data_IF_992021264347
#
_entry.id   IF_992021264347
#
_cell.length_a   1.000
_cell.length_b   1.000
_cell.length_c   1.000
_cell.angle_alpha   90.00
_cell.angle_beta   90.00
_cell.angle_gamma   90.00
#
_symmetry.space_group_name_H-M   'P 1'
#
loop_
_entity.id
_entity.type
_entity.pdbx_description
1 polymer ?
#
# COMPACT_ATOMS: atom_id res chain seq x y z
N UNK A 1 37.92 -21.07 -24.39
CA UNK A 1 38.26 -20.25 -23.45
C UNK A 1 37.05 -19.94 -22.19
N UNK A 2 37.33 -20.88 -20.79
CA UNK A 2 36.06 -21.21 -20.08
C UNK A 2 36.79 -19.91 -18.89
N UNK A 3 35.80 -19.21 -18.78
CA UNK A 3 36.23 -18.09 -17.78
C UNK A 3 36.98 -18.59 -16.46
N UNK A 4 37.84 -18.13 -16.40
CA UNK A 4 38.69 -18.32 -15.02
C UNK A 4 37.49 -17.26 -13.98
N UNK A 5 36.34 -18.01 -13.36
CA UNK A 5 35.89 -17.58 -11.68
C UNK A 5 36.68 -17.30 -11.02
N UNK A 6 36.78 -15.59 -10.49
CA UNK A 6 37.61 -14.80 -9.81
C UNK A 6 36.43 -15.75 -8.88
N UNK A 7 37.32 -16.59 -7.70
CA UNK A 7 36.74 -16.95 -6.42
C UNK A 7 36.77 -15.80 -5.19
N UNK A 8 35.22 -15.80 -5.16
CA UNK A 8 34.65 -14.48 -4.02
C UNK A 8 34.85 -14.69 -2.77
N UNK A 9 36.22 -15.11 -2.38
CA UNK A 9 36.46 -15.39 -0.98
C UNK A 9 35.07 -16.56 -0.26
N UNK A 10 34.15 -16.55 -0.66
CA UNK A 10 32.58 -17.36 -0.18
C UNK A 10 33.09 -18.46 0.06
N UNK A 11 33.76 -19.37 -0.28
CA UNK A 11 34.46 -20.83 -0.21
C UNK A 11 34.69 -21.05 0.92
N UNK A 12 35.39 -20.16 1.63
CA UNK A 12 35.90 -20.16 3.05
C UNK A 12 35.00 -20.18 3.69
N UNK A 13 33.38 -20.02 4.04
CA UNK A 13 32.39 -20.06 5.14
C UNK A 13 32.27 -21.64 4.85
N UNK A 14 32.14 -22.40 3.95
CA UNK A 14 32.20 -23.95 4.06
C UNK A 14 33.03 -24.50 3.93
N UNK A 15 34.36 -24.27 4.29
CA UNK A 15 35.47 -24.91 3.95
C UNK A 15 35.52 -26.46 4.88
N UNK A 16 34.82 -26.26 6.44
CA UNK A 16 35.12 -27.24 7.15
C UNK A 16 33.52 -28.08 7.15
N UNK A 17 32.79 -27.52 6.17
CA UNK A 17 31.32 -28.00 6.18
C UNK A 17 31.02 -29.32 4.85
N UNK A 18 30.54 -30.49 5.46
CA UNK A 18 30.68 -31.80 4.50
C UNK A 18 28.96 -31.77 3.82
N UNK A 19 28.70 -31.10 2.67
CA UNK A 19 27.30 -31.68 2.34
C UNK A 19 27.05 -32.55 1.80
N UNK A 20 25.53 -33.17 2.54
CA UNK A 20 24.81 -34.20 2.45
C UNK A 20 24.24 -34.51 1.57
N UNK A 21 23.49 -33.35 1.21
CA UNK A 21 22.61 -33.30 -0.19
C UNK A 21 21.50 -32.93 0.40
N UNK A 22 21.14 -32.83 1.66
CA UNK A 22 19.90 -32.59 2.40
C UNK A 22 19.86 -30.87 2.33
N UNK A 23 19.38 -30.26 1.99
CA UNK A 23 19.91 -28.43 2.12
C UNK A 23 19.28 -28.16 3.58
N UNK A 24 18.39 -28.68 4.62
CA UNK A 24 17.92 -28.61 4.88
C UNK A 24 18.80 -28.78 6.80
N UNK A 25 19.75 -29.85 6.37
CA UNK A 25 21.20 -29.90 7.25
C UNK A 25 22.03 -29.83 6.67
N UNK A 26 22.49 -29.63 5.90
CA UNK A 26 23.17 -28.52 5.34
C UNK A 26 23.26 -27.09 5.92
N UNK A 27 22.17 -26.78 5.66
CA UNK A 27 22.40 -25.08 6.11
C UNK A 27 22.11 -24.91 7.74
N UNK A 28 21.16 -26.12 8.30
CA UNK A 28 21.35 -25.99 9.75
C UNK A 28 22.76 -26.13 10.57
N UNK A 29 23.89 -26.83 9.40
CA UNK A 29 25.38 -27.27 10.46
C UNK A 29 25.88 -26.06 10.01
N UNK A 30 26.08 -25.29 8.71
CA UNK A 30 26.17 -24.37 8.41
C UNK A 30 26.34 -23.03 9.12
N UNK A 31 24.86 -22.57 9.61
CA UNK A 31 24.70 -22.16 11.03
C UNK A 31 25.38 -21.95 12.40
N UNK A 32 25.42 -23.53 12.66
CA UNK A 32 26.21 -24.14 13.44
C UNK A 32 27.30 -24.07 14.12
N UNK A 33 28.07 -24.07 12.50
CA UNK A 33 29.50 -24.11 12.37
C UNK A 33 30.23 -22.48 12.61
N UNK A 34 29.32 -21.67 12.26
CA UNK A 34 29.40 -20.09 12.06
C UNK A 34 29.15 -19.05 13.51
N UNK A 35 27.96 -20.35 14.64
CA UNK A 35 27.91 -20.02 16.01
C UNK A 35 26.59 -19.07 15.90
N UNK A 36 25.60 -19.25 14.49
CA UNK A 36 24.46 -17.66 14.41
C UNK A 36 23.58 -18.94 14.49
N UNK A 37 23.08 -19.33 16.17
CA UNK A 37 22.10 -20.16 15.80
C UNK A 37 20.48 -19.41 15.73
N UNK A 38 20.70 -17.93 16.09
CA UNK A 38 19.46 -16.96 16.33
C UNK A 38 19.10 -17.07 14.72
N UNK A 39 19.84 -16.97 13.88
CA UNK A 39 19.70 -16.44 12.63
C UNK A 39 18.54 -17.82 11.98
N UNK A 40 19.58 -19.43 11.98
CA UNK A 40 19.16 -20.17 12.06
C UNK A 40 17.60 -20.83 12.54
N UNK A 41 17.23 -20.14 14.00
CA UNK A 41 15.48 -20.56 14.35
C UNK A 41 15.11 -19.37 14.07
N UNK A 42 15.35 -18.12 13.29
CA UNK A 42 14.61 -17.40 12.68
C UNK A 42 14.07 -18.43 10.76
N UNK A 43 14.77 -18.69 10.35
CA UNK A 43 15.40 -19.50 9.01
C UNK A 43 13.76 -20.75 9.21
N UNK A 44 13.72 -21.27 10.51
CA UNK A 44 12.97 -22.41 10.18
C UNK A 44 11.55 -21.86 10.44
N UNK A 45 11.70 -20.73 10.79
CA UNK A 45 10.11 -20.14 11.39
C UNK A 45 10.13 -19.55 9.55
N UNK A 46 10.57 -19.07 8.59
CA UNK A 46 10.66 -17.99 8.00
C UNK A 46 9.83 -19.46 6.89
N UNK A 47 10.64 -20.64 7.05
CA UNK A 47 10.87 -21.93 6.49
C UNK A 47 8.99 -22.36 6.13
N UNK A 48 8.85 -22.82 7.72
CA UNK A 48 7.54 -22.76 7.87
C UNK A 48 6.29 -21.84 7.19
N UNK A 49 6.56 -20.51 7.44
CA UNK A 49 5.50 -19.55 6.49
C UNK A 49 5.62 -19.56 4.97
N UNK A 50 7.01 -19.68 4.73
CA UNK A 50 6.51 -20.01 2.90
C UNK A 50 6.60 -20.95 2.56
N UNK A 51 6.57 -22.39 2.70
CA UNK A 51 5.88 -23.64 2.90
C UNK A 51 4.44 -23.47 2.55
N UNK A 52 3.90 -23.00 3.92
CA UNK A 52 2.32 -22.51 4.07
C UNK A 52 1.58 -21.47 3.00
N UNK A 53 2.30 -20.43 2.92
CA UNK A 53 1.83 -18.98 2.46
C UNK A 53 1.95 -19.61 0.49
N UNK A 54 3.16 -20.19 0.32
CA UNK A 54 3.46 -20.99 -1.23
C UNK A 54 2.16 -21.99 -1.74
N UNK A 55 1.49 -22.87 -0.79
CA UNK A 55 0.33 -24.07 -1.20
C UNK A 55 -0.63 -23.08 -0.78
N UNK A 56 -1.04 -21.98 -0.37
CA UNK A 56 -2.67 -20.90 -0.13
C UNK A 56 -2.81 -20.33 -1.93
N UNK A 57 -1.11 -19.92 -2.33
CA UNK A 57 -1.05 -18.76 -3.72
C UNK A 57 -0.98 -19.76 -4.69
N UNK A 58 -0.61 -20.93 -4.84
CA UNK A 58 -0.78 -22.14 -5.80
C UNK A 58 0.86 -21.66 -6.22
N UNK A 59 1.97 -21.67 -5.66
CA UNK A 59 3.38 -21.53 -6.13
C UNK A 59 3.97 -23.24 -5.44
N UNK A 60 5.06 -23.30 -6.03
CA UNK A 60 6.11 -24.33 -5.61
C UNK A 60 6.19 -24.43 -4.47
N UNK A 61 6.06 -25.33 -3.49
CA UNK A 61 6.73 -25.08 -2.12
C UNK A 61 7.56 -25.44 -1.67
N UNK A 62 8.29 -26.47 -2.39
CA UNK A 62 9.74 -26.65 -2.62
C UNK A 62 10.84 -25.87 -2.44
N UNK A 63 10.41 -24.96 -3.89
CA UNK A 63 11.47 -23.82 -4.08
C UNK A 63 10.99 -22.89 -2.88
N UNK A 64 9.57 -22.48 -2.61
CA UNK A 64 10.04 -21.57 -1.79
C UNK A 64 10.95 -21.96 -0.46
N UNK A 65 10.60 -23.27 0.12
CA UNK A 65 11.56 -24.01 1.09
C UNK A 65 13.28 -23.84 0.96
N UNK A 66 13.77 -23.97 -0.36
CA UNK A 66 14.83 -23.81 -0.48
C UNK A 66 15.67 -22.09 -0.70
N UNK A 67 14.27 -21.16 -1.15
CA UNK A 67 14.57 -19.69 -0.79
C UNK A 67 14.15 -19.38 0.49
N UNK A 68 13.47 -19.54 1.57
CA UNK A 68 13.45 -19.57 2.94
C UNK A 68 14.95 -20.01 3.69
N UNK A 69 15.01 -21.64 3.69
CA UNK A 69 16.41 -21.95 4.23
C UNK A 69 17.79 -20.94 4.03
N UNK A 70 17.62 -20.21 2.60
CA UNK A 70 18.66 -19.50 2.21
C UNK A 70 18.83 -18.04 1.82
N UNK A 71 17.38 -17.15 2.96
CA UNK A 71 17.76 -15.93 2.35
C UNK A 71 18.25 -15.46 3.39
N UNK A 72 19.06 -15.47 4.51
CA UNK A 72 19.72 -15.24 5.28
C UNK A 72 20.65 -15.76 5.82
N UNK A 73 21.24 -16.15 5.15
CA UNK A 73 22.80 -16.88 5.00
C UNK A 73 23.61 -16.15 5.16
N UNK A 74 24.21 -15.01 4.41
CA UNK A 74 24.85 -13.99 4.54
C UNK A 74 24.92 -13.68 6.00
N UNK A 75 23.92 -13.53 6.97
CA UNK A 75 24.21 -13.04 7.96
C UNK A 75 25.14 -13.42 9.13
N UNK A 76 25.38 -14.51 8.72
CA UNK A 76 27.42 -15.52 9.74
C UNK A 76 28.17 -13.81 9.35
N UNK A 77 27.89 -13.39 8.55
CA UNK A 77 29.34 -12.28 7.65
C UNK A 77 29.26 -11.13 8.71
N UNK A 78 30.32 -10.61 9.33
CA UNK A 78 30.12 -9.55 9.79
C UNK A 78 29.91 -8.61 9.42
N UNK A 79 28.86 -7.58 10.01
CA UNK A 79 28.52 -5.96 8.62
C UNK A 79 29.60 -5.61 8.36
N UNK A 80 30.63 -5.22 9.20
CA UNK A 80 32.06 -4.77 8.56
C UNK A 80 32.65 -5.06 7.45
N UNK A 81 32.48 -6.13 6.94
CA UNK A 81 32.78 -6.90 6.19
C UNK A 81 32.03 -6.90 4.43
N UNK A 82 30.49 -6.67 4.84
CA UNK A 82 30.04 -6.40 4.00
C UNK A 82 30.18 -5.90 2.28
N UNK A 83 30.84 -4.81 2.68
CA UNK A 83 31.08 -4.18 1.54
C UNK A 83 32.11 -4.46 0.93
N UNK A 84 33.15 -5.30 1.53
CA UNK A 84 34.74 -5.47 1.01
C UNK A 84 34.04 -6.96 0.65
N UNK A 85 33.16 -8.23 1.34
CA UNK A 85 32.67 -9.39 0.54
C UNK A 85 31.44 -8.87 -0.56
N UNK A 86 31.03 -8.34 -1.24
CA UNK A 86 29.69 -7.46 -2.05
C UNK A 86 31.07 -6.94 -3.39
N UNK A 87 31.71 -6.59 -3.06
CA UNK A 87 32.84 -5.60 -3.90
C UNK A 87 34.15 -7.40 -4.50
N UNK A 88 34.00 -8.27 -3.52
CA UNK A 88 34.79 -9.24 -4.20
C UNK A 88 34.09 -10.30 -4.94
N UNK A 89 32.70 -10.18 -4.41
CA UNK A 89 31.48 -11.06 -4.74
C UNK A 89 31.16 -10.42 -6.28
N UNK A 90 31.45 -9.37 -6.95
CA UNK A 90 31.07 -9.01 -8.05
C UNK A 90 29.87 -8.01 -8.13
N UNK A 91 29.09 -7.78 -6.45
CA UNK A 91 27.74 -7.51 -6.49
C UNK A 91 27.80 -5.87 -6.46
N UNK A 92 26.83 -5.36 -7.69
CA UNK A 92 26.64 -4.00 -7.59
C UNK A 92 26.27 -3.40 -5.96
N UNK A 93 27.04 -2.40 -5.53
CA UNK A 93 26.28 -1.81 -4.31
C UNK A 93 25.94 -0.40 -4.72
N UNK A 94 24.66 -0.01 -4.17
CA UNK A 94 24.38 1.38 -4.27
C UNK A 94 24.75 2.55 -3.33
N UNK A 95 24.75 3.74 -3.50
CA UNK A 95 25.19 4.72 -2.57
C UNK A 95 24.51 4.74 -1.05
N UNK A 96 23.37 4.19 -1.27
CA UNK A 96 22.61 3.87 -0.04
C UNK A 96 22.54 3.03 0.81
N UNK A 97 23.90 2.06 -0.02
CA UNK A 97 23.79 0.74 0.69
C UNK A 97 25.28 0.64 1.52
N UNK A 98 25.82 1.24 0.86
CA UNK A 98 27.48 2.38 1.59
C UNK A 98 26.95 3.15 2.47
N UNK A 99 25.67 3.61 2.51
CA UNK A 99 25.35 4.50 3.95
C UNK A 99 24.88 3.45 5.10
N UNK A 100 24.16 1.99 4.78
CA UNK A 100 23.16 1.20 5.39
C UNK A 100 24.18 -0.07 4.76
N UNK A 101 25.06 -0.62 5.00
CA UNK A 101 25.49 -1.99 4.50
C UNK A 101 25.19 -3.26 4.91
N UNK A 102 23.91 -3.01 5.73
CA UNK A 102 23.23 -4.34 6.30
C UNK A 102 22.44 -4.62 5.68
N UNK A 103 21.76 -3.23 4.66
CA UNK A 103 20.58 -4.21 3.60
C UNK A 103 21.44 -5.51 2.58
N UNK A 104 22.41 -5.13 2.02
CA UNK A 104 23.44 -6.08 1.45
C UNK A 104 23.20 -7.54 1.58
N UNK A 105 22.97 -7.88 2.19
CA UNK A 105 22.52 -9.14 2.98
C UNK A 105 21.84 -10.10 2.10
N UNK A 106 20.82 -9.63 1.52
CA UNK A 106 20.12 -10.16 0.69
C UNK A 106 20.36 -10.50 -0.84
N UNK A 107 21.69 -9.56 -1.19
CA UNK A 107 22.50 -10.09 -2.54
C UNK A 107 23.41 -10.78 -2.22
N UNK A 108 24.13 -10.85 -0.80
CA UNK A 108 25.09 -11.31 -0.49
C UNK A 108 24.26 -13.08 -0.25
N UNK A 109 23.66 -13.00 0.80
CA UNK A 109 22.52 -14.60 0.32
C UNK A 109 22.23 -14.70 -1.21
N UNK A 110 22.24 -13.98 -1.94
CA UNK A 110 21.88 -15.15 -3.24
C UNK A 110 22.99 -15.26 -3.54
N UNK A 111 24.52 -14.59 -3.56
CA UNK A 111 25.23 -15.29 -4.17
C UNK A 111 25.78 -16.55 -3.29
N UNK A 112 25.89 -16.37 -2.22
CA UNK A 112 26.23 -17.69 -1.32
C UNK A 112 25.52 -18.95 -1.51
N UNK A 113 23.85 -18.90 -1.76
CA UNK A 113 23.01 -19.78 -2.32
C UNK A 113 23.47 -20.56 -3.66
N UNK A 114 24.13 -19.68 -4.99
CA UNK A 114 24.34 -20.17 -5.93
C UNK A 114 25.78 -20.23 -5.71
N UNK A 115 26.69 -19.46 -5.05
CA UNK A 115 27.67 -20.43 -4.82
C UNK A 115 28.19 -21.49 -4.34
N UNK A 116 27.90 -21.37 -2.70
CA UNK A 116 28.20 -22.47 -1.73
C UNK A 116 27.08 -23.13 -1.53
N UNK A 117 25.64 -23.23 -2.25
CA UNK A 117 25.06 -24.43 -2.22
C UNK A 117 24.40 -25.21 -3.61
N UNK A 118 24.98 -24.32 -4.61
CA UNK A 118 24.58 -24.67 -5.61
C UNK A 118 22.84 -24.94 -6.48
N UNK A 119 22.73 -23.55 -5.77
CA UNK A 119 20.99 -22.98 -6.57
C UNK A 119 21.39 -22.53 -7.51
N UNK A 120 20.66 -23.09 -8.88
CA UNK A 120 20.69 -22.77 -10.35
C UNK A 120 19.92 -21.89 -10.71
N UNK A 121 18.27 -22.30 -9.74
CA UNK A 121 16.87 -21.58 -10.15
C UNK A 121 16.61 -20.19 -9.83
N UNK A 122 16.55 -19.64 -10.98
CA UNK A 122 16.42 -18.33 -11.19
C UNK A 122 15.10 -17.53 -10.00
N UNK A 123 14.45 -18.12 -10.24
CA UNK A 123 13.28 -17.80 -9.53
C UNK A 123 13.24 -17.76 -7.63
N UNK A 124 14.11 -18.75 -7.25
CA UNK A 124 14.43 -19.13 -5.77
C UNK A 124 15.99 -17.71 -5.96
N UNK A 125 17.19 -17.47 -6.52
CA UNK A 125 17.80 -16.23 -6.34
C UNK A 125 17.29 -14.88 -6.60
N UNK A 126 16.43 -15.34 -7.10
CA UNK A 126 15.76 -13.36 -7.33
C UNK A 126 14.41 -13.46 -5.91
N UNK A 127 14.05 -14.50 -5.09
CA UNK A 127 13.47 -13.64 -4.08
C UNK A 127 14.35 -14.16 -3.20
N UNK A 128 15.71 -14.64 -3.36
CA UNK A 128 16.48 -13.78 -2.31
C UNK A 128 16.74 -12.83 -1.74
N UNK A 129 17.50 -12.83 -3.34
CA UNK A 129 18.31 -10.87 -3.91
C UNK A 129 16.89 -9.85 -3.65
N UNK A 130 15.48 -10.51 -3.04
CA UNK A 130 14.59 -9.12 -2.70
C UNK A 130 13.50 -9.19 -1.72
N UNK A 131 13.84 -10.72 -0.96
CA UNK A 131 13.25 -11.08 0.59
C UNK A 131 13.27 -9.30 1.66
N UNK A 132 13.99 -8.74 1.54
CA UNK A 132 13.99 -7.34 2.61
C UNK A 132 13.50 -6.39 1.54
N UNK A 133 13.67 -6.05 0.79
CA UNK A 133 13.29 -4.72 -0.01
C UNK A 133 12.10 -4.86 -0.46
N UNK A 134 11.81 -5.85 -1.24
CA UNK A 134 11.26 -6.17 -2.77
C UNK A 134 11.58 -5.52 -4.10
N UNK A 135 11.26 -5.82 -5.15
CA UNK A 135 11.59 -4.67 -6.14
C UNK A 135 10.29 -4.67 -7.09
N UNK A 136 10.68 -3.59 -8.07
CA UNK A 136 9.45 -3.19 -9.04
C UNK A 136 8.87 -5.00 -9.61
N UNK A 137 7.49 -5.28 -10.03
CA UNK A 137 7.45 -6.08 -10.87
C UNK A 137 7.73 -7.79 -10.45
N UNK A 138 7.68 -7.43 -8.95
CA UNK A 138 8.53 -8.99 -8.16
C UNK A 138 6.80 -10.17 -8.43
N UNK A 139 7.66 -11.19 -8.44
CA UNK A 139 6.41 -11.90 -9.03
C UNK A 139 6.07 -13.16 -7.66
N UNK A 140 4.65 -13.61 -7.96
CA UNK A 140 3.98 -14.40 -6.91
C UNK A 140 4.90 -14.84 -6.08
N UNK A 141 5.74 -15.33 -6.42
CA UNK A 141 7.17 -16.43 -5.40
C UNK A 141 7.93 -15.49 -4.71
N UNK A 142 8.31 -13.95 -5.46
CA UNK A 142 8.94 -13.17 -4.43
C UNK A 142 8.09 -12.92 -3.60
N UNK A 143 6.72 -12.40 -3.71
CA UNK A 143 5.89 -11.61 -2.66
C UNK A 143 6.00 -13.18 -1.67
N UNK A 144 5.71 -14.40 -1.71
CA UNK A 144 5.26 -15.61 -0.59
C UNK A 144 7.06 -15.22 0.28
N UNK A 145 8.09 -15.27 -0.47
CA UNK A 145 9.13 -15.11 0.52
C UNK A 145 9.70 -14.45 1.07
N UNK A 146 9.18 -12.77 0.41
CA UNK A 146 8.85 -11.46 1.36
C UNK A 146 8.23 -11.32 2.49
N UNK A 147 6.62 -11.64 2.40
CA UNK A 147 5.86 -12.06 3.11
C UNK A 147 6.67 -13.12 4.44
N UNK A 148 6.31 -14.11 4.15
CA UNK A 148 6.88 -14.83 4.72
C UNK A 148 8.05 -14.84 5.68
N UNK A 149 8.76 -14.01 5.57
CA UNK A 149 9.90 -13.32 6.35
C UNK A 149 9.45 -12.35 7.58
N UNK A 150 8.56 -11.46 7.32
CA UNK A 150 7.78 -10.37 8.05
C UNK A 150 7.22 -11.12 9.00
N UNK A 151 6.33 -12.03 8.69
CA UNK A 151 5.01 -13.07 9.32
C UNK A 151 5.47 -13.64 10.32
N UNK A 152 7.09 -14.19 10.22
CA UNK A 152 7.58 -15.30 10.66
C UNK A 152 8.38 -14.71 12.64
N UNK A 153 8.39 -12.96 12.61
CA UNK A 153 8.93 -12.56 13.81
C UNK A 153 8.24 -12.62 14.92
N UNK A 154 9.03 -12.82 16.15
CA UNK A 154 8.60 -12.99 17.29
C UNK A 154 8.10 -11.54 17.76
N UNK A 155 7.03 -11.61 18.79
CA UNK A 155 6.34 -10.47 18.95
C UNK A 155 5.36 -9.97 17.73
N UNK A 156 5.44 -10.47 16.93
CA UNK A 156 4.09 -10.05 15.76
C UNK A 156 2.75 -9.42 16.30
N UNK A 157 2.56 -10.25 17.44
CA UNK A 157 0.88 -9.55 18.19
C UNK A 157 1.01 -8.58 18.65
N UNK A 158 2.28 -7.61 18.87
CA UNK A 158 2.30 -6.30 19.42
C UNK A 158 2.14 -5.19 18.35
N UNK A 159 2.21 -5.98 17.12
CA UNK A 159 2.08 -5.03 16.08
C UNK A 159 0.86 -5.13 14.56
N UNK A 160 0.02 -4.20 15.04
CA UNK A 160 -1.25 -4.38 14.56
C UNK A 160 -1.14 -4.57 12.58
N UNK A 161 -0.38 -3.59 12.13
CA UNK A 161 0.16 -3.87 10.92
C UNK A 161 0.56 -5.72 10.25
N UNK A 162 1.03 -6.25 11.26
CA UNK A 162 1.42 -7.53 11.13
C UNK A 162 0.07 -8.82 11.30
N UNK A 163 -0.61 -8.75 12.12
CA UNK A 163 -1.83 -8.96 12.29
C UNK A 163 -2.81 -8.81 10.93
N UNK A 164 -2.84 -7.58 10.48
CA UNK A 164 -3.32 -7.82 9.33
C UNK A 164 -2.81 -7.88 7.78
N UNK A 165 -1.70 -7.78 7.95
CA UNK A 165 -0.55 -8.99 7.05
C UNK A 165 -1.15 -10.45 6.80
N UNK A 166 -1.36 -11.08 8.44
CA UNK A 166 -1.78 -12.51 8.48
C UNK A 166 -3.17 -12.36 7.87
N UNK A 167 -4.03 -11.79 8.44
CA UNK A 167 -5.55 -12.32 8.18
C UNK A 167 -5.38 -11.78 5.96
N UNK A 168 -4.84 -11.10 5.76
CA UNK A 168 -4.97 -10.82 4.30
C UNK A 168 -4.49 -11.91 3.80
N UNK A 169 -3.28 -12.24 4.16
CA UNK A 169 -2.81 -13.68 3.22
C UNK A 169 -3.73 -14.84 3.88
N UNK A 170 -4.36 -15.10 4.63
CA UNK A 170 -5.30 -16.29 4.90
C UNK A 170 -6.36 -16.06 3.81
N UNK A 171 -6.52 -15.01 3.97
CA UNK A 171 -7.90 -14.70 3.03
C UNK A 171 -7.47 -14.85 1.50
N UNK A 172 -6.67 -15.07 1.39
CA UNK A 172 -6.32 -14.74 -0.17
C UNK A 172 -5.58 -13.49 -0.83
N UNK A 173 -5.23 -12.51 -0.08
CA UNK A 173 -4.82 -11.02 -0.65
C UNK A 173 -3.90 -10.74 -0.68
N UNK A 174 -2.76 -11.46 -1.05
CA UNK A 174 -1.41 -11.51 -0.82
C UNK A 174 -0.31 -10.41 -1.28
N UNK A 175 -1.21 -9.31 -2.46
CA UNK A 175 -1.21 -8.06 -2.69
C UNK A 175 -1.47 -7.29 -1.90
N UNK A 176 -2.37 -6.99 -0.94
CA UNK A 176 -2.47 -6.23 -0.27
C UNK A 176 -1.96 -6.19 1.06
N UNK A 177 -1.32 -7.33 1.01
CA UNK A 177 -0.57 -7.89 2.89
C UNK A 177 0.87 -7.27 2.40
N UNK A 178 1.91 -7.51 1.07
CA UNK A 178 2.69 -6.98 0.87
C UNK A 178 2.50 -5.21 0.64
N UNK A 179 1.22 -4.63 -0.05
CA UNK A 179 1.11 -3.21 0.00
C UNK A 179 0.57 -2.82 2.31
N UNK A 180 0.36 -3.35 2.70
CA UNK A 180 0.51 -2.88 4.03
C UNK A 180 2.00 -2.58 4.38
N UNK A 181 3.14 -3.82 4.58
CA UNK A 181 4.18 -3.26 4.95
C UNK A 181 4.56 -2.54 4.34
N UNK A 182 4.96 -2.47 2.69
CA UNK A 182 5.13 -1.21 2.08
C UNK A 182 4.42 0.09 2.64
N UNK A 183 3.55 0.29 2.81
CA UNK A 183 2.77 1.25 3.10
C UNK A 183 3.41 1.85 4.95
N UNK A 184 3.87 1.02 5.77
CA UNK A 184 4.15 0.87 7.12
C UNK A 184 5.60 1.16 6.56
N UNK A 185 6.29 0.83 5.98
CA UNK A 185 7.67 1.36 6.12
C UNK A 185 7.53 2.92 5.12
N UNK A 186 6.88 3.47 3.88
CA UNK A 186 6.84 4.46 4.01
C UNK A 186 6.26 5.43 4.81
N UNK A 187 4.85 5.17 5.58
CA UNK A 187 4.49 5.84 6.91
C UNK A 187 5.59 6.28 7.86
N UNK A 188 6.33 4.98 8.01
CA UNK A 188 7.68 5.91 8.98
C UNK A 188 9.33 6.18 8.44
N UNK A 189 8.92 6.81 6.97
CA UNK A 189 10.07 6.98 6.39
C UNK A 189 10.78 8.13 6.78
N UNK A 190 10.76 9.21 7.52
CA UNK A 190 11.60 10.15 8.12
C UNK A 190 12.28 10.09 9.19
N UNK A 191 11.49 8.66 10.21
CA UNK A 191 12.28 7.98 11.72
C UNK A 191 12.74 6.65 11.14
N UNK A 192 13.26 6.28 9.90
CA UNK A 192 14.44 5.07 9.42
C UNK A 192 15.66 5.63 8.77
N UNK A 193 16.46 4.74 9.08
CA UNK A 193 17.81 5.30 9.04
C UNK A 193 17.89 5.30 7.02
N UNK A 194 17.02 4.25 6.48
CA UNK A 194 16.93 4.17 5.19
C UNK A 194 15.47 3.43 4.86
N UNK A 195 14.55 4.07 3.68
CA UNK A 195 13.86 3.77 2.81
C UNK A 195 14.53 3.22 1.70
N UNK A 196 15.14 1.90 1.52
CA UNK A 196 15.51 1.43 -0.08
C UNK A 196 14.60 1.83 -1.00
N UNK A 197 15.55 1.93 -2.16
CA UNK A 197 14.53 2.56 -3.61
C UNK A 197 14.08 1.43 -4.08
N UNK A 198 14.48 0.32 -4.04
CA UNK A 198 13.90 -0.96 -5.38
C UNK A 198 12.18 -1.14 -3.64
N UNK A 199 12.40 -1.04 -2.61
CA UNK A 199 10.95 -0.69 -1.71
C UNK A 199 10.33 0.40 -2.13
N UNK A 200 10.83 1.59 -2.76
CA UNK A 200 9.91 2.60 -3.18
C UNK A 200 9.62 2.22 -4.16
N UNK A 201 10.15 1.71 -5.93
CA UNK A 201 10.15 1.26 -6.41
C UNK A 201 8.57 0.32 -6.45
N UNK A 202 9.04 -0.77 -5.94
CA UNK A 202 8.32 -1.81 -5.60
C UNK A 202 6.68 -1.13 -4.96
N UNK A 203 6.79 -0.53 -3.88
CA UNK A 203 5.00 0.05 -3.97
C UNK A 203 4.88 1.05 -4.85
N UNK A 204 5.48 1.86 -5.48
CA UNK A 204 4.86 3.26 -6.50
C UNK A 204 4.15 2.29 -7.42
N UNK A 205 4.74 0.92 -7.83
CA UNK A 205 4.46 -0.35 -9.15
C UNK A 205 3.12 -0.94 -8.47
N UNK A 206 3.30 -1.61 -7.39
CA UNK A 206 1.73 -1.67 -6.86
C UNK A 206 0.82 -0.94 -6.55
N UNK A 207 1.06 0.15 -6.32
CA UNK A 207 -0.30 0.81 -6.36
C UNK A 207 -1.37 1.51 -7.40
N UNK A 208 0.46 1.88 -8.41
CA UNK A 208 -0.24 1.69 -9.80
C UNK A 208 -1.03 0.67 -11.03
N UNK A 209 -0.51 -0.88 -10.06
CA UNK A 209 -1.47 -1.78 -10.30
C UNK A 209 -2.88 -2.03 -10.22
N UNK A 210 -2.83 -2.11 -8.44
CA UNK A 210 -4.39 -1.54 -7.82
C UNK A 210 -4.97 -0.63 -8.81
N UNK A 211 -4.55 0.78 -8.49
CA UNK A 211 -5.57 1.40 -9.87
C UNK A 211 -5.77 1.33 -10.95
N UNK A 212 -4.93 0.61 -11.85
CA UNK A 212 -5.29 -0.14 -13.50
C UNK A 212 -6.13 -1.23 -12.93
N UNK A 213 -6.18 -1.92 -12.32
CA UNK A 213 -7.10 -3.16 -11.47
C UNK A 213 -8.13 -2.84 -11.66
N UNK A 214 -8.82 -1.48 -10.95
CA UNK A 214 -10.11 -1.02 -10.52
C UNK A 214 -10.66 -1.01 -11.76
N UNK A 215 -12.05 -1.43 -12.00
CA UNK A 215 -13.05 -0.78 -12.75
C UNK A 215 -12.82 0.20 -13.29
N UNK A 216 -12.95 0.91 -14.80
CA UNK A 216 -12.42 2.25 -14.89
C UNK A 216 -13.95 3.01 -14.85
N UNK A 217 -15.15 3.07 -14.25
CA UNK A 217 -16.42 3.10 -14.69
C UNK A 217 -16.32 3.51 -12.74
N UNK A 218 -15.94 2.73 -11.71
CA UNK A 218 -15.42 2.82 -10.82
C UNK A 218 -14.41 3.78 -10.09
N UNK A 219 -13.33 3.61 -10.63
CA UNK A 219 -12.32 4.83 -10.56
C UNK A 219 -12.30 6.05 -11.02
N UNK A 220 -13.42 6.01 -12.11
CA UNK A 220 -13.64 7.54 -12.46
C UNK A 220 -14.79 8.31 -11.54
N UNK A 221 -15.55 7.13 -11.33
CA UNK A 221 -16.96 8.01 -9.83
C UNK A 221 -15.39 8.39 -8.71
N UNK A 222 -15.12 6.86 -8.16
CA UNK A 222 -13.68 7.59 -7.39
C UNK A 222 -13.03 9.18 -7.59
N UNK A 223 -12.81 9.07 -8.09
CA UNK A 223 -11.89 10.57 -8.53
C UNK A 223 -12.86 11.78 -8.79
N UNK A 224 -14.10 11.44 -9.04
CA UNK A 224 -15.02 12.60 -8.87
C UNK A 224 -15.39 12.83 -7.68
N UNK A 225 -15.24 12.08 -6.94
CA UNK A 225 -15.52 11.80 -5.20
C UNK A 225 -14.46 12.61 -4.49
N UNK A 226 -13.08 12.43 -4.90
CA UNK A 226 -12.40 13.16 -4.42
C UNK A 226 -11.69 14.63 -4.59
N UNK A 227 -11.85 14.86 -6.10
CA UNK A 227 -12.41 16.19 -6.65
C UNK A 227 -13.76 17.06 -5.98
N UNK A 228 -14.69 15.99 -5.27
CA UNK A 228 -15.50 16.78 -4.55
C UNK A 228 -15.01 17.06 -3.27
N UNK A 229 -14.34 16.46 -2.43
CA UNK A 229 -13.69 16.30 -1.28
C UNK A 229 -12.24 17.58 -1.41
N UNK A 230 -11.94 17.73 -2.16
CA UNK A 230 -11.25 18.67 -2.53
C UNK A 230 -11.49 19.86 -3.00
N UNK A 231 -12.28 20.15 -4.16
CA UNK A 231 -13.36 21.46 -3.82
C UNK A 231 -14.20 21.62 -2.79
N UNK A 232 -14.73 21.33 -1.35
CA UNK A 232 -15.17 21.55 -0.05
C UNK A 232 -14.28 21.80 0.30
N UNK A 233 -13.26 21.31 0.35
CA UNK A 233 -11.89 21.88 1.39
C UNK A 233 -11.46 23.60 1.00
N UNK A 234 -11.69 23.47 -0.51
CA UNK A 234 -11.20 25.00 -0.79
C UNK A 234 -12.02 26.02 -0.81
N UNK A 235 -13.50 25.71 -0.49
CA UNK A 235 -14.73 26.43 -0.03
C UNK A 235 -14.48 26.87 1.10
N UNK A 236 -14.01 26.06 2.05
CA UNK A 236 -14.32 26.15 3.63
C UNK A 236 -12.72 26.97 3.60
N UNK A 237 -11.43 26.95 3.23
CA UNK A 237 -10.25 27.73 2.85
C UNK A 237 -10.86 29.57 2.70
N UNK A 238 -11.50 29.19 2.25
CA UNK A 238 -12.23 31.03 1.64
C UNK A 238 -12.88 31.22 2.67
N UNK A 239 -14.06 30.45 2.97
CA UNK A 239 -15.02 30.73 4.43
C UNK A 239 -14.35 31.17 5.92
N UNK A 240 -13.27 30.41 6.17
CA UNK A 240 -12.59 30.71 7.21
C UNK A 240 -11.59 31.44 7.35
N UNK A 241 -10.99 32.05 5.67
CA UNK A 241 -10.24 33.45 5.71
C UNK A 241 -11.20 35.00 5.94
N UNK A 242 -11.98 35.08 4.80
CA UNK A 242 -12.81 35.94 4.03
C UNK A 242 -14.28 36.21 5.14
N UNK A 243 -14.45 35.17 5.98
CA UNK A 243 -16.01 35.38 6.46
C UNK A 243 -16.83 36.31 5.79
N UNK A 244 -17.55 35.68 4.98
CA UNK A 244 -18.54 36.51 4.47
C UNK A 244 -19.64 36.66 5.38
N UNK A 245 -20.27 38.29 4.86
CA UNK A 245 -20.81 39.06 5.86
C UNK A 245 -22.37 38.11 5.69
N UNK A 246 -22.76 37.74 4.60
CA UNK A 246 -23.69 37.27 4.15
C UNK A 246 -24.46 35.41 4.72
N UNK A 247 -25.44 34.96 4.70
CA UNK A 247 -25.91 33.54 4.77
C UNK A 247 -26.23 32.90 3.92
N UNK A 248 -25.88 33.28 3.19
CA UNK A 248 -26.39 32.34 1.79
C UNK A 248 -25.31 31.90 1.20
N UNK A 249 -23.84 32.04 1.19
CA UNK A 249 -22.70 31.44 1.11
C UNK A 249 -22.71 29.87 1.60
N UNK A 250 -23.00 30.47 3.28
CA UNK A 250 -22.73 28.97 4.33
C UNK A 250 -23.88 28.35 4.18
N UNK A 251 -25.09 28.87 3.64
CA UNK A 251 -26.50 27.89 3.23
C UNK A 251 -26.66 26.94 2.43
N UNK A 252 -25.81 27.25 1.09
CA UNK A 252 -25.82 26.76 -0.04
C UNK A 252 -24.55 25.93 0.07
N UNK A 253 -23.87 26.32 0.94
CA UNK A 253 -22.55 25.33 0.92
C UNK A 253 -23.41 24.30 1.84
N UNK A 254 -24.00 24.35 2.90
CA UNK A 254 -24.63 23.74 4.69
C UNK A 254 -25.19 22.56 3.04
N UNK A 255 -25.92 23.31 2.27
CA UNK A 255 -27.15 22.47 1.66
C UNK A 255 -26.57 21.10 0.53
N UNK A 256 -25.09 21.98 0.07
CA UNK A 256 -24.88 20.42 -0.69
C UNK A 256 -23.81 19.46 0.40
N UNK A 257 -23.34 19.83 1.38
CA UNK A 257 -23.10 18.75 2.65
C UNK A 257 -23.62 17.85 2.80
N UNK A 258 -25.38 18.74 2.96
CA UNK A 258 -26.61 17.79 3.71
C UNK A 258 -26.90 16.72 2.12
N UNK A 259 -26.90 17.24 1.06
CA UNK A 259 -27.09 16.88 -0.02
C UNK A 259 -26.17 15.58 -0.34
N UNK A 260 -24.91 15.63 -0.04
CA UNK A 260 -24.39 14.35 0.36
C UNK A 260 -24.13 13.29 1.20
N UNK A 261 -24.41 14.02 2.59
CA UNK A 261 -24.62 12.79 3.52
C UNK A 261 -25.94 12.06 3.07
N UNK A 262 -27.38 12.48 2.91
CA UNK A 262 -28.71 12.76 2.61
C UNK A 262 -28.63 11.04 1.79
N UNK A 263 -27.80 11.24 0.08
CA UNK A 263 -27.66 10.29 -0.46
C UNK A 263 -26.44 9.48 -0.43
N UNK A 264 -25.41 9.62 0.23
CA UNK A 264 -24.37 7.99 0.47
C UNK A 264 -25.46 7.59 1.85
N UNK A 265 -26.59 7.97 2.66
CA UNK A 265 -27.21 7.33 3.38
C UNK A 265 -28.48 6.33 2.76
N UNK A 266 -29.26 6.90 1.64
CA UNK A 266 -29.46 6.40 1.18
C UNK A 266 -29.03 5.10 -0.23
N UNK A 267 -27.89 5.21 -0.29
CA UNK A 267 -27.28 3.93 -1.07
C UNK A 267 -26.78 3.13 0.26
N UNK A 268 -26.53 3.35 1.49
CA UNK A 268 -26.16 2.28 2.45
C UNK A 268 -27.38 1.68 3.25
N UNK A 269 -28.25 2.10 2.48
CA UNK A 269 -29.54 1.66 2.86
C UNK A 269 -29.90 2.46 4.91
N UNK A 270 -29.11 2.99 5.16
CA UNK A 270 -29.51 4.03 6.98
C UNK A 270 -30.56 4.95 6.20
N UNK A 271 -30.81 4.69 7.66
CA UNK A 271 -32.10 6.53 8.07
C UNK A 271 -31.63 7.70 7.76
N UNK A 272 -32.00 8.52 6.75
CA UNK A 272 -31.44 10.13 6.60
C UNK A 272 -31.94 10.87 7.65
N UNK A 273 -31.14 11.11 8.27
CA UNK A 273 -31.25 12.03 9.12
C UNK A 273 -31.11 13.51 8.85
N UNK A 274 -30.15 14.04 7.93
CA UNK A 274 -30.25 15.34 7.60
C UNK A 274 -31.08 15.87 6.79
N UNK A 275 -31.46 17.19 7.15
CA UNK A 275 -32.41 18.00 6.48
C UNK A 275 -31.61 18.45 5.39
N UNK A 276 -32.51 18.47 4.28
CA UNK A 276 -32.10 18.93 3.20
C UNK A 276 -31.73 20.40 2.64
N UNK A 277 -32.19 21.20 3.88
CA UNK A 277 -31.70 22.71 3.69
C UNK A 277 -31.84 23.09 5.51
N UNK A 278 -30.57 22.59 5.84
CA UNK A 278 -30.31 22.70 7.32
C UNK A 278 -30.28 24.11 7.66
N UNK A 279 -30.85 24.43 8.76
CA UNK A 279 -30.62 26.05 9.58
C UNK A 279 -29.88 26.01 10.38
N UNK A 280 -29.21 27.47 10.23
CA UNK A 280 -27.80 27.55 11.42
C UNK A 280 -27.35 27.16 12.05
N UNK A 281 -26.23 26.17 10.55
CA UNK A 281 -24.86 25.65 10.64
C UNK A 281 -23.85 26.67 10.88
N UNK A 282 -22.74 26.29 12.08
CA UNK A 282 -21.66 26.95 12.06
C UNK A 282 -20.44 26.22 11.09
N UNK A 283 -19.80 26.95 10.65
CA UNK A 283 -18.33 26.58 10.11
C UNK A 283 -17.73 25.31 10.41
N UNK A 284 -17.88 25.54 11.81
CA UNK A 284 -17.29 23.94 12.73
C UNK A 284 -18.27 22.87 12.18
N UNK A 285 -19.32 23.32 12.72
CA UNK A 285 -20.53 21.96 11.93
C UNK A 285 -20.22 21.58 10.52
N UNK A 286 -20.13 22.42 9.35
CA UNK A 286 -19.60 22.46 7.85
C UNK A 286 -17.91 21.08 8.21
N UNK A 287 -17.46 21.67 8.51
CA UNK A 287 -15.90 21.21 8.61
C UNK A 287 -16.25 19.66 9.23
N UNK A 288 -16.89 19.63 10.00
CA UNK A 288 -17.70 18.06 10.63
C UNK A 288 -17.83 17.27 9.56
N UNK A 289 -18.63 18.12 8.62
CA UNK A 289 -19.57 17.28 7.61
C UNK A 289 -18.78 16.73 6.65
N UNK A 290 -17.71 17.65 5.93
CA UNK A 290 -17.02 17.92 5.08
C UNK A 290 -16.02 16.23 5.27
N UNK A 291 -15.26 16.29 6.53
CA UNK A 291 -15.06 14.87 6.81
C UNK A 291 -15.37 13.23 7.12
N UNK A 292 -16.88 13.82 7.26
CA UNK A 292 -17.83 12.47 7.63
C UNK A 292 -18.29 12.17 6.25
N UNK A 293 -18.49 12.64 5.28
CA UNK A 293 -18.74 12.85 3.83
C UNK A 293 -18.13 12.09 3.36
N UNK A 294 -16.83 12.99 3.32
CA UNK A 294 -15.42 12.05 2.95
C UNK A 294 -15.24 10.82 3.04
N UNK A 295 -15.06 10.24 4.75
CA UNK A 295 -14.86 9.34 5.22
C UNK A 295 -15.69 7.96 4.70
N UNK A 296 -17.54 8.45 4.61
CA UNK A 296 -18.45 7.40 4.49
C UNK A 296 -18.08 7.38 2.51
N UNK A 297 -17.79 8.57 1.80
CA UNK A 297 -17.69 7.90 0.53
C UNK A 297 -16.63 7.44 0.28
N UNK A 298 -15.73 7.51 0.80
CA UNK A 298 -14.04 6.68 0.75
C UNK A 298 -14.62 5.27 0.94
N UNK A 299 -14.65 4.87 2.07
CA UNK A 299 -15.16 3.75 3.02
C UNK A 299 -16.30 2.73 2.09
N UNK A 300 -17.08 3.79 1.25
CA UNK A 300 -17.94 3.22 0.00
C UNK A 300 -17.14 2.65 -1.06
N UNK A 301 -16.57 3.65 -1.85
CA UNK A 301 -15.38 3.36 -2.55
C UNK A 301 -14.61 2.12 -2.61
N UNK A 302 -14.07 1.96 -1.09
CA UNK A 302 -13.25 1.10 -0.70
C UNK A 302 -14.02 -0.40 -0.77
N UNK A 303 -15.23 -0.47 -0.96
CA UNK A 303 -15.75 -1.70 -0.71
C UNK A 303 -16.47 -2.58 -1.51
N UNK A 304 -17.39 -1.19 -2.43
CA UNK A 304 -18.24 -0.78 -3.89
C UNK A 304 -17.49 -2.17 -4.87
N UNK A 305 -18.21 -3.13 -5.21
CA UNK A 305 -17.88 -3.47 -6.62
C UNK A 305 -18.17 -2.90 -8.10
N UNK A 306 -18.01 -3.57 -9.02
CA UNK A 306 -18.46 -2.83 -10.09
C UNK A 306 -19.98 -3.25 -10.56
N UNK A 307 -20.33 -4.59 -10.11
CA UNK A 307 -21.65 -4.87 -10.00
C UNK A 307 -22.57 -4.63 -9.03
N UNK A 308 -22.32 -3.85 -7.71
CA UNK A 308 -23.24 -3.15 -7.22
C UNK A 308 -23.42 -2.11 -7.23
N UNK A 309 -22.40 -1.24 -8.12
CA UNK A 309 -22.43 0.24 -8.83
C UNK A 309 -24.25 0.28 -9.56
N UNK A 310 -24.16 -0.74 -10.09
CA UNK A 310 -25.23 -1.17 -10.86
C UNK A 310 -26.55 -1.99 -10.45
N UNK A 311 -26.30 -2.28 -9.24
CA UNK A 311 -27.24 -2.90 -8.80
C UNK A 311 -28.44 -2.30 -7.88
N UNK A 312 -29.66 -2.01 -8.31
CA UNK A 312 -30.90 -0.75 -7.71
C UNK A 312 -30.85 -0.88 -6.16
N UNK A 313 -30.75 0.46 -5.55
CA UNK A 313 -31.09 0.65 -4.39
C UNK A 313 -32.39 0.93 -4.21
N UNK A 314 -33.34 0.67 -3.07
CA UNK A 314 -34.33 1.39 -3.20
C UNK A 314 -34.80 2.38 -1.83
N UNK A 315 -34.87 3.45 -2.03
CA UNK A 315 -34.90 4.50 -0.98
C UNK A 315 -36.34 5.73 -0.87
N UNK A 316 -36.64 6.00 0.11
CA UNK A 316 -37.99 6.85 0.29
C UNK A 316 -37.21 8.11 0.30
N UNK A 317 -37.93 8.95 -0.28
CA UNK A 317 -37.63 10.74 0.20
C UNK A 317 -38.06 11.29 1.27
N UNK A 318 -37.87 12.30 1.88
CA UNK A 318 -38.47 13.97 2.41
C UNK A 318 -40.26 13.63 2.07
N UNK A 319 -41.01 13.62 1.03
CA UNK A 319 -42.00 13.74 0.50
C UNK A 319 -42.68 12.13 0.82
N UNK A 320 -42.54 11.23 0.83
CA UNK A 320 -42.41 9.86 1.19
C UNK A 320 -42.88 8.82 -0.17
N UNK A 321 -42.33 9.80 -1.01
CA UNK A 321 -42.28 8.57 -2.43
C UNK A 321 -40.98 8.16 -2.28
N UNK A 322 -41.38 6.87 -2.84
CA UNK A 322 -40.47 5.61 -2.77
C UNK A 322 -40.04 5.29 -4.63
N UNK A 323 -38.41 5.22 -4.50
CA UNK A 323 -37.93 5.37 -5.89
C UNK A 323 -36.82 4.21 -5.58
N UNK A 324 -36.39 3.83 -6.83
CA UNK A 324 -35.46 2.66 -7.10
C UNK A 324 -34.55 3.09 -8.14
N UNK A 325 -33.47 2.87 -7.85
CA UNK A 325 -32.12 3.68 -8.89
C UNK A 325 -30.76 3.39 -8.05
N UNK A 326 -29.98 3.34 -9.33
CA UNK A 326 -28.93 2.12 -9.40
C UNK A 326 -27.37 3.47 -8.68
N UNK A 327 -26.51 3.10 -7.77
CA UNK A 327 -25.85 3.67 -7.28
C UNK A 327 -24.96 4.35 -8.53
N UNK A 328 -24.78 4.22 -9.35
CA UNK A 328 -23.84 4.69 -10.37
C UNK A 328 -24.18 6.08 -10.91
N UNK A 329 -26.03 6.19 -11.20
CA UNK A 329 -27.03 7.18 -11.03
C UNK A 329 -26.71 8.26 -10.28
N UNK A 330 -26.87 7.56 -8.51
CA UNK A 330 -26.86 8.54 -7.80
C UNK A 330 -25.83 9.51 -7.32
N UNK A 331 -25.02 8.51 -7.40
CA UNK A 331 -23.19 9.10 -7.15
C UNK A 331 -22.94 10.06 -8.45
N UNK A 332 -23.23 10.01 -10.02
CA UNK A 332 -22.96 11.12 -11.18
C UNK A 332 -24.15 12.06 -10.72
N UNK A 333 -25.31 12.26 -9.88
CA UNK A 333 -26.48 13.20 -9.73
C UNK A 333 -25.44 13.99 -8.62
N UNK A 334 -24.95 13.36 -7.58
CA UNK A 334 -24.37 13.82 -6.24
C UNK A 334 -23.30 14.64 -7.23
N UNK A 335 -22.27 14.54 -7.75
CA UNK A 335 -21.10 15.07 -8.13
C UNK A 335 -21.44 16.12 -9.01
N UNK A 336 -22.65 16.21 -9.90
CA UNK A 336 -22.89 17.18 -10.89
C UNK A 336 -23.77 17.92 -9.91
N UNK A 337 -24.85 17.78 -9.20
CA UNK A 337 -25.16 18.75 -8.29
C UNK A 337 -24.30 19.69 -7.43
N UNK A 338 -23.51 19.13 -6.50
CA UNK A 338 -22.17 19.77 -6.43
C UNK A 338 -21.53 20.66 -7.24
N UNK A 339 -21.61 20.02 -7.68
CA UNK A 339 -20.66 21.45 -8.87
C UNK A 339 -21.84 22.63 -9.82
N UNK A 340 -22.81 22.46 -9.71
CA UNK A 340 -23.94 23.52 -10.16
C UNK A 340 -23.80 24.39 -9.10
N UNK A 341 -24.05 24.33 -7.40
CA UNK A 341 -23.94 24.61 -6.86
C UNK A 341 -22.43 25.69 -6.02
N UNK A 342 -22.07 25.20 -6.51
CA UNK A 342 -20.11 25.77 -6.20
C UNK A 342 -19.85 26.86 -7.33
N UNK A 343 -20.66 26.54 -8.18
CA UNK A 343 -20.94 27.83 -9.39
C UNK A 343 -21.37 29.25 -8.73
N UNK A 344 -22.60 28.58 -7.98
CA UNK A 344 -23.43 30.06 -7.44
C UNK A 344 -22.73 30.53 -6.17
N UNK A 345 -22.01 29.49 -5.68
CA UNK A 345 -21.14 29.65 -4.75
C UNK A 345 -20.32 30.97 -5.15
N UNK A 346 -19.42 30.18 -6.36
CA UNK A 346 -18.68 31.76 -6.85
C UNK A 346 -19.12 32.96 -7.43
N UNK A 347 -20.04 33.04 -7.27
CA UNK A 347 -20.90 34.34 -8.33
C UNK A 347 -21.64 35.02 -6.53
N UNK A 348 -21.71 34.18 -5.69
CA UNK A 348 -22.27 35.16 -4.53
C UNK A 348 -20.81 35.28 -3.71
N UNK A 349 -19.62 34.93 -3.60
CA UNK A 349 -18.33 35.20 -3.72
C UNK A 349 -18.31 36.28 -4.17
N UNK A 350 -18.30 36.47 -5.20
CA UNK A 350 -17.56 37.83 -6.53
C UNK A 350 -19.06 39.15 -6.20
N UNK A 351 -20.41 38.54 -5.76
CA UNK A 351 -21.24 39.91 -5.21
C UNK A 351 -20.55 40.77 -3.90
N UNK A 352 -19.66 40.02 -3.54
CA UNK A 352 -19.53 40.61 -1.85
C UNK A 352 -17.90 40.88 -1.87
N UNK A 353 -17.70 41.16 -3.27
CA UNK A 353 -15.87 41.01 -3.35
C UNK A 353 -14.75 40.60 -2.92
N UNK A 354 -15.56 39.03 -3.09
CA UNK A 354 -14.45 38.06 -2.58
C UNK A 354 -14.01 37.43 -3.79
N UNK A 355 -12.68 36.63 -3.96
CA UNK A 355 -11.81 35.80 -4.75
C UNK A 355 -12.58 34.68 -4.64
N UNK A 356 -13.53 34.04 -5.35
CA UNK A 356 -14.08 32.50 -4.97
C UNK A 356 -12.80 31.39 -5.21
N UNK A 357 -12.70 30.35 -4.63
CA UNK A 357 -11.58 29.53 -4.48
C UNK A 357 -12.03 28.60 -6.06
N UNK A 358 -10.97 28.61 -6.69
CA UNK A 358 -10.85 27.35 -7.84
C UNK A 358 -11.40 25.87 -7.47
N UNK A 359 -11.75 25.62 -8.56
CA UNK A 359 -13.33 24.07 -8.06
C UNK A 359 -13.12 23.93 -9.07
N UNK A 360 -12.76 23.51 -10.46
CA UNK A 360 -12.46 23.27 -11.55
C UNK A 360 -11.71 21.89 -11.38
N UNK A 361 -12.29 20.56 -12.37
CA UNK A 361 -11.61 19.72 -12.25
C UNK A 361 -10.29 19.73 -12.80
N UNK A 362 -9.94 20.33 -13.47
CA UNK A 362 -8.60 20.53 -14.21
C UNK A 362 -7.43 21.13 -13.49
N UNK A 363 -7.85 21.75 -12.40
CA UNK A 363 -6.71 22.47 -11.38
C UNK A 363 -6.72 21.38 -10.10
N UNK A 364 -7.77 21.03 -9.76
CA UNK A 364 -7.50 19.48 -9.00
C UNK A 364 -6.38 18.60 -9.69
N UNK A 365 -6.84 18.06 -10.92
CA UNK A 365 -5.90 17.08 -11.55
C UNK A 365 -4.05 17.74 -11.55
N UNK A 366 -3.62 18.92 -11.96
CA UNK A 366 -2.93 19.92 -11.82
C UNK A 366 -1.97 19.51 -10.47
N UNK A 367 -2.57 19.83 -9.24
CA UNK A 367 -2.34 19.41 -8.34
C UNK A 367 -1.72 18.35 -7.55
N UNK A 368 -2.41 17.05 -8.01
CA UNK A 368 -2.07 15.83 -7.37
C UNK A 368 -0.65 16.07 -8.12
N UNK A 369 -0.55 16.33 -9.82
CA UNK A 369 0.66 16.17 -10.44
C UNK A 369 1.88 16.81 -9.61
N UNK A 370 1.67 17.93 -9.00
CA UNK A 370 2.51 18.72 -8.14
C UNK A 370 2.97 17.96 -7.08
N UNK A 371 2.38 17.06 -6.27
CA UNK A 371 2.43 16.23 -4.97
C UNK A 371 3.47 15.03 -5.43
N UNK A 372 3.45 14.42 -6.32
CA UNK A 372 4.26 13.30 -6.99
C UNK A 372 5.82 14.28 -7.34
#
# INVERSE_FOLDING_TARGET
MRDEQRKSGLEAYIKDLVLTGSLLQDVGAFFKLHGDLATWDHTLKVTSHAVRIARLYDVDPMKAEQAALLHDISNVIPVSLFLETAHEAGIKVLDEEHAYPRIIHQKLSRVMAEQLFGVDDPQVLDAIACHTTLRAKATRFDKVVFIADKVAWDHAEEHAYLNEIRQLVDEGHLDQAVLVYLNHVWNQRGKLKLVHSSLIQARAYMLEQKEAAEDPAKRNLRRMFQHMDWSNHQILEVLDREQPEGDRVIKLFAHILSAEAIWISRIEGKRVQAAVWPDHMQLEDLRILVSENRDRFSCYFDEVTPEQLRQPVTYVTGAGAEYTTEPVDILMHVALHGSYHRGQIASLLRMEEISPPATDYIQYVRQLERKE
#
